data_IF_137852975015
#
_entry.id   IF_137852975015
#
_cell.length_a   1.000
_cell.length_b   1.000
_cell.length_c   1.000
_cell.angle_alpha   90.00
_cell.angle_beta   90.00
_cell.angle_gamma   90.00
#
_symmetry.space_group_name_H-M   'P 1'
#
loop_
_entity.id
_entity.type
_entity.pdbx_description
1 polymer ?
#
# COMPACT_ATOMS: atom_id res chain seq x y z
N UNK A 1 -18.13 -3.91 -1.09
CA UNK A 1 -17.24 -2.13 -1.18
C UNK A 1 -15.56 -2.84 -1.33
N UNK A 2 -14.93 -3.69 -0.50
CA UNK A 2 -13.21 -3.73 -0.94
C UNK A 2 -12.91 -3.80 -2.24
N UNK A 3 -13.83 -4.64 -2.97
CA UNK A 3 -12.89 -4.89 -4.26
C UNK A 3 -12.76 -3.93 -5.23
N UNK A 4 -14.33 -3.16 -4.68
CA UNK A 4 -13.90 -1.31 -5.60
C UNK A 4 -12.85 -0.58 -5.61
N UNK A 5 -12.81 -0.82 -4.13
CA UNK A 5 -11.23 0.28 -3.38
C UNK A 5 -9.85 -0.71 -4.24
N UNK A 6 -10.01 -2.03 -4.34
CA UNK A 6 -9.14 -2.03 -4.91
C UNK A 6 -8.89 -2.16 -6.52
N UNK A 7 -9.77 -2.17 -6.96
CA UNK A 7 -9.65 -1.62 -8.92
C UNK A 7 -9.30 -0.26 -8.58
N UNK A 8 -9.84 0.76 -8.02
CA UNK A 8 -9.63 2.40 -7.72
C UNK A 8 -8.21 2.47 -7.51
N UNK A 9 -7.57 1.47 -6.48
CA UNK A 9 -6.00 1.40 -6.00
C UNK A 9 -5.54 1.39 -7.46
N UNK A 10 -5.76 0.25 -8.01
CA UNK A 10 -5.00 -0.56 -9.14
C UNK A 10 -4.89 0.49 -10.27
N UNK A 11 -6.44 1.24 -10.81
CA UNK A 11 -6.47 2.64 -11.66
C UNK A 11 -5.06 3.72 -11.20
N UNK A 12 -5.37 3.82 -10.65
CA UNK A 12 -4.97 4.85 -9.84
C UNK A 12 -2.87 4.76 -10.07
N UNK A 13 -2.62 3.15 -9.60
CA UNK A 13 -1.21 2.65 -9.47
C UNK A 13 -0.56 2.92 -11.30
N UNK A 14 -1.52 2.49 -12.01
CA UNK A 14 -1.25 2.85 -13.54
C UNK A 14 -1.04 4.21 -14.13
N UNK A 15 -2.02 5.22 -13.58
CA UNK A 15 -1.93 6.45 -14.11
C UNK A 15 -0.53 6.68 -13.82
N UNK A 16 -0.23 6.73 -12.49
CA UNK A 16 1.09 7.45 -11.70
C UNK A 16 2.09 6.78 -12.12
N UNK A 17 1.93 5.33 -12.67
CA UNK A 17 3.12 4.60 -13.56
C UNK A 17 3.39 5.13 -14.84
N UNK A 18 2.20 5.07 -15.99
CA UNK A 18 1.89 5.08 -16.96
C UNK A 18 1.96 6.48 -17.91
N UNK A 19 1.96 7.53 -17.10
CA UNK A 19 2.18 9.01 -17.38
C UNK A 19 3.49 9.58 -17.20
N UNK A 20 4.27 9.11 -16.52
CA UNK A 20 5.95 9.21 -16.33
C UNK A 20 5.79 9.93 -15.42
N UNK A 21 5.41 9.32 -13.95
CA UNK A 21 5.48 9.99 -12.86
C UNK A 21 4.39 11.41 -12.48
N UNK A 22 3.34 11.59 -13.23
CA UNK A 22 2.50 12.69 -13.48
C UNK A 22 3.09 14.24 -12.90
N UNK A 23 4.56 14.61 -13.11
CA UNK A 23 5.34 15.81 -12.98
C UNK A 23 5.62 15.45 -11.55
N UNK A 24 5.60 15.00 -10.85
CA UNK A 24 6.06 14.48 -9.40
C UNK A 24 7.32 13.82 -9.80
N UNK A 25 8.50 14.61 -9.10
CA UNK A 25 10.10 13.51 -8.92
C UNK A 25 9.71 12.46 -8.60
N UNK A 26 10.62 11.41 -9.63
CA UNK A 26 11.10 10.13 -9.13
C UNK A 26 10.82 9.80 -7.83
N UNK A 27 11.08 10.68 -6.65
CA UNK A 27 11.00 10.17 -5.28
C UNK A 27 9.36 10.36 -5.01
N UNK A 28 8.73 10.92 -5.30
CA UNK A 28 7.43 11.13 -4.49
C UNK A 28 6.26 10.20 -5.39
N UNK A 29 6.78 10.03 -6.37
CA UNK A 29 6.16 9.10 -7.51
C UNK A 29 6.47 7.68 -7.02
N UNK A 30 7.55 7.63 -6.53
CA UNK A 30 7.98 5.93 -5.92
C UNK A 30 7.25 5.77 -4.29
N UNK A 31 7.16 6.73 -3.55
CA UNK A 31 6.56 6.96 -2.37
C UNK A 31 4.89 6.71 -2.40
N UNK A 32 4.22 7.27 -3.50
CA UNK A 32 3.17 7.14 -3.95
C UNK A 32 2.54 5.86 -4.27
N UNK A 33 3.14 5.24 -5.16
CA UNK A 33 3.01 3.73 -5.52
C UNK A 33 3.39 2.89 -4.22
N UNK A 34 4.49 2.76 -3.00
CA UNK A 34 4.29 2.05 -2.28
C UNK A 34 3.09 2.25 -1.33
N UNK A 35 2.67 3.75 -1.25
CA UNK A 35 1.46 4.05 -0.55
C UNK A 35 0.36 3.27 -1.14
N UNK A 36 0.13 3.38 -2.18
CA UNK A 36 -0.87 2.58 -2.82
C UNK A 36 -0.98 1.22 -2.64
N UNK A 37 0.42 0.50 -2.69
CA UNK A 37 0.83 -1.05 -2.68
C UNK A 37 0.43 -1.34 -1.31
N UNK A 38 1.23 -0.92 -0.22
CA UNK A 38 0.63 -1.08 0.91
C UNK A 38 -0.78 -0.72 1.46
N UNK A 39 -1.74 0.29 0.46
CA UNK A 39 -2.99 0.35 1.30
C UNK A 39 -3.70 -0.79 0.52
N UNK A 40 -3.32 -1.39 -0.08
CA UNK A 40 -3.73 -3.05 -1.22
C UNK A 40 -3.64 -3.96 0.04
N UNK A 41 -2.49 -3.89 0.53
CA UNK A 41 -2.34 -5.27 1.43
C UNK A 41 -3.25 -5.15 2.45
N UNK A 42 -3.05 -3.92 3.07
CA UNK A 42 -4.34 -3.93 4.54
C UNK A 42 -5.53 -4.22 4.38
N UNK A 43 -5.91 -3.92 2.83
CA UNK A 43 -7.41 -4.04 2.27
C UNK A 43 -7.51 -5.57 2.11
N UNK A 44 -6.14 -6.15 1.50
CA UNK A 44 -6.52 -7.54 1.82
C UNK A 44 -6.43 -8.39 2.73
N UNK A 45 -5.60 -8.15 3.76
CA UNK A 45 -4.99 -8.50 5.02
C UNK A 45 -6.36 -8.39 5.91
N UNK A 46 -7.05 -7.31 6.39
CA UNK A 46 -8.66 -6.72 7.60
C UNK A 46 -9.78 -7.84 6.67
N UNK A 47 -9.49 -7.46 4.90
CA UNK A 47 -11.23 -7.73 4.86
C UNK A 47 -10.76 -9.38 4.06
N UNK A 48 -10.00 -9.74 3.43
CA UNK A 48 -10.21 -10.96 2.89
C UNK A 48 -9.37 -12.24 3.39
N UNK A 49 -8.27 -11.98 4.19
CA UNK A 49 -7.64 -12.53 5.32
C UNK A 49 -8.42 -12.83 6.68
N UNK A 50 -9.75 -12.49 6.65
CA UNK A 50 -10.50 -12.66 8.13
C UNK A 50 -9.71 -11.58 9.29
N UNK A 51 -8.66 -11.01 9.21
CA UNK A 51 -8.16 -10.24 10.27
C UNK A 51 -8.85 -9.43 10.93
N UNK A 52 -10.24 -9.11 10.57
CA UNK A 52 -11.23 -8.26 11.15
C UNK A 52 -11.72 -9.08 12.65
N UNK A 53 -11.57 -10.42 12.31
CA UNK A 53 -12.19 -11.10 13.43
C UNK A 53 -11.15 -12.04 14.45
N UNK A 54 -9.99 -12.02 14.32
CA UNK A 54 -8.59 -12.06 14.37
C UNK A 54 -8.43 -11.72 15.63
N UNK A 55 -7.54 -12.24 16.65
CA UNK A 55 -7.06 -11.31 17.98
C UNK A 55 -6.18 -9.98 17.76
N UNK A 56 -6.51 -9.03 19.08
CA UNK A 56 -6.21 -7.88 18.60
C UNK A 56 -4.79 -7.90 18.18
N UNK A 57 -3.53 -8.34 18.67
CA UNK A 57 -2.59 -8.44 19.13
C UNK A 57 -1.72 -8.74 17.35
N UNK A 58 -2.87 -9.67 16.51
CA UNK A 58 -2.55 -9.95 15.49
C UNK A 58 -2.38 -9.08 14.36
N UNK A 59 -3.38 -8.15 14.59
CA UNK A 59 -3.84 -6.64 13.77
C UNK A 59 -2.40 -6.28 14.15
N UNK A 60 -2.33 -5.72 15.49
CA UNK A 60 -1.02 -5.16 15.81
C UNK A 60 0.21 -5.56 14.94
N UNK A 61 0.35 -6.87 15.45
CA UNK A 61 1.92 -7.42 14.56
C UNK A 61 1.55 -7.26 13.20
N UNK A 62 0.81 -7.26 12.72
CA UNK A 62 0.50 -7.36 10.81
C UNK A 62 -0.02 -5.71 10.07
N UNK A 63 -0.24 -4.56 10.82
CA UNK A 63 0.35 -3.73 10.81
C UNK A 63 1.64 -2.58 11.13
N UNK A 64 2.04 -3.33 12.16
CA UNK A 64 3.34 -2.89 12.68
C UNK A 64 4.54 -3.35 11.43
N UNK A 65 4.28 -4.96 10.69
CA UNK A 65 5.11 -5.93 10.02
C UNK A 65 5.05 -4.97 8.56
N UNK A 66 3.72 -3.99 8.09
CA UNK A 66 3.41 -3.55 6.89
C UNK A 66 3.80 -2.13 6.93
N UNK A 67 3.65 -1.49 7.97
CA UNK A 67 4.42 -0.08 8.36
C UNK A 67 5.89 0.06 8.08
N UNK A 68 6.75 -1.51 8.92
CA UNK A 68 8.39 -1.51 9.07
C UNK A 68 8.90 -2.02 7.26
N UNK A 69 7.82 -2.37 6.80
CA UNK A 69 8.60 -2.70 5.57
C UNK A 69 8.07 -1.58 4.48
N UNK A 70 7.23 -1.38 4.89
CA UNK A 70 6.72 0.46 4.11
C UNK A 70 8.10 1.17 3.78
N UNK A 71 8.45 1.59 5.56
CA UNK A 71 9.26 2.42 5.87
C UNK A 71 10.82 2.11 5.01
N UNK A 72 10.99 0.65 5.48
CA UNK A 72 12.69 -0.03 4.92
C UNK A 72 12.70 0.33 3.08
N UNK A 73 11.21 0.35 2.57
CA UNK A 73 11.30 0.30 1.03
C UNK A 73 11.56 2.04 0.49
N UNK A 74 11.01 2.94 1.32
CA UNK A 74 10.69 4.00 1.20
C UNK A 74 12.61 4.01 1.56
N UNK A 75 12.99 3.33 2.42
CA UNK A 75 14.44 4.27 2.56
C UNK A 75 15.30 3.73 1.92
N UNK A 76 14.89 2.31 1.25
CA UNK A 76 15.78 2.16 0.31
C UNK A 76 15.67 2.67 -1.63
N UNK A 77 14.28 2.65 -1.32
CA UNK A 77 13.77 3.62 -3.01
C UNK A 77 14.13 5.02 -3.27
N UNK A 78 13.83 5.70 -1.99
CA UNK A 78 13.33 6.81 -1.78
C UNK A 78 14.38 7.74 -1.17
N UNK A 79 15.48 6.96 -1.04
CA UNK A 79 17.12 7.58 -0.26
C UNK A 79 18.22 6.89 -1.39
#
# INVERSE_FOLDING_TARGET
MAWAALMALTTLSWQLAGDGHAGMGTQASTVTLFVLAFGKVLIVGYIFMDLRWAPRTLHIVFSCWCAVICAALLILYGL
#
